data_IF_758303036335
#
_entry.id   IF_758303036335
#
_cell.length_a   1.000
_cell.length_b   1.000
_cell.length_c   1.000
_cell.angle_alpha   90.00
_cell.angle_beta   90.00
_cell.angle_gamma   90.00
#
_symmetry.space_group_name_H-M   'P 1'
#
loop_
_entity.id
_entity.type
_entity.pdbx_description
1 polymer ?
#
# COMPACT_ATOMS: atom_id res chain seq x y z
N UNK A 1 -14.67 3.69 -8.00
CA UNK A 1 -14.08 2.05 -7.62
C UNK A 1 -12.61 2.36 -7.53
N UNK A 2 -12.10 2.66 -6.42
CA UNK A 2 -10.88 3.17 -6.08
C UNK A 2 -10.13 2.02 -6.83
N UNK A 3 -9.40 2.27 -7.66
CA UNK A 3 -8.07 1.64 -8.06
C UNK A 3 -6.96 0.98 -7.18
N UNK A 4 -7.18 0.99 -5.93
CA UNK A 4 -6.10 1.13 -4.85
C UNK A 4 -6.49 -0.39 -4.27
N UNK A 5 -7.85 -0.49 -3.55
CA UNK A 5 -8.37 -1.92 -3.55
C UNK A 5 -9.42 -2.36 -3.63
N UNK A 6 -10.04 -3.76 -3.59
CA UNK A 6 -10.96 -3.82 -4.29
C UNK A 6 -11.69 -4.85 -2.94
N UNK A 7 -13.15 -5.41 -3.06
CA UNK A 7 -13.45 -6.35 -1.80
C UNK A 7 -13.99 -7.41 -2.51
N UNK A 8 -12.96 -8.28 -2.06
CA UNK A 8 -13.09 -9.70 -2.43
C UNK A 8 -14.04 -10.68 -1.48
N UNK A 9 -14.91 -11.32 -1.93
CA UNK A 9 -15.73 -12.07 -0.48
C UNK A 9 -15.70 -11.25 0.85
N UNK A 10 -16.18 -10.12 0.33
CA UNK A 10 -16.25 -9.00 1.47
C UNK A 10 -15.03 -8.84 2.31
N UNK A 11 -14.20 -9.15 2.24
CA UNK A 11 -12.53 -9.04 2.58
C UNK A 11 -12.02 -7.92 1.68
N UNK A 12 -11.84 -6.52 2.63
CA UNK A 12 -10.81 -5.55 1.51
C UNK A 12 -9.37 -6.29 1.61
N UNK A 13 -9.01 -6.45 -0.16
CA UNK A 13 -8.21 -7.12 -0.69
C UNK A 13 -7.18 -5.71 -1.50
N UNK A 14 -6.31 -5.60 -0.89
CA UNK A 14 -5.07 -4.10 -1.24
C UNK A 14 -4.81 -4.85 -3.07
N UNK A 15 -5.30 -3.70 -4.08
CA UNK A 15 -4.46 -4.12 -5.38
C UNK A 15 -3.04 -3.56 -5.30
N UNK A 16 -2.48 -3.76 -6.07
CA UNK A 16 -0.98 -3.95 -6.49
C UNK A 16 -0.31 -2.66 -6.59
N UNK A 17 -1.75 -1.47 -7.53
CA UNK A 17 -1.30 0.07 -7.23
C UNK A 17 -1.14 0.27 -5.45
N UNK A 18 -2.32 -0.32 -4.49
CA UNK A 18 -2.63 0.21 -3.26
C UNK A 18 -1.13 -0.30 -2.50
N UNK A 19 -0.80 -1.11 -2.80
CA UNK A 19 0.25 -1.78 -2.15
C UNK A 19 1.38 -0.90 -2.59
N UNK A 20 1.90 -0.66 -3.51
CA UNK A 20 2.80 0.28 -4.61
C UNK A 20 3.01 0.99 -3.72
N UNK A 21 1.36 2.39 -2.68
CA UNK A 21 1.53 3.41 -2.26
C UNK A 21 1.97 2.98 -0.83
N UNK A 22 1.04 2.46 -0.15
CA UNK A 22 1.52 1.88 1.55
C UNK A 22 3.06 1.78 1.34
N UNK A 23 3.76 0.59 0.38
CA UNK A 23 5.22 0.37 0.80
C UNK A 23 6.14 1.46 0.00
N UNK A 24 5.72 2.41 -0.55
CA UNK A 24 6.18 3.32 -1.42
C UNK A 24 7.27 2.77 -2.49
N UNK A 25 6.80 2.00 -2.71
CA UNK A 25 7.56 0.83 -4.16
C UNK A 25 6.68 1.38 -5.61
N UNK A 26 7.60 1.03 -6.56
CA UNK A 26 7.13 1.03 -8.19
C UNK A 26 5.95 0.11 -8.11
N UNK A 27 4.70 0.18 -8.82
CA UNK A 27 3.56 -1.13 -8.67
C UNK A 27 4.09 -1.76 -9.95
N UNK A 28 5.13 -1.64 -10.56
CA UNK A 28 5.56 -3.12 -11.44
C UNK A 28 6.45 -3.88 -11.17
N UNK A 29 6.88 -3.67 -9.61
CA UNK A 29 8.10 -4.53 -8.62
C UNK A 29 6.95 -5.43 -8.35
N UNK A 30 5.69 -4.23 -7.35
CA UNK A 30 4.75 -4.87 -6.94
C UNK A 30 3.81 -6.43 -7.49
N UNK A 31 3.59 -5.91 -8.82
CA UNK A 31 2.81 -6.50 -9.50
C UNK A 31 4.27 -8.12 -9.96
N UNK A 32 5.12 -7.88 -10.35
CA UNK A 32 6.39 -8.85 -10.36
C UNK A 32 6.49 -9.57 -9.23
N UNK A 33 6.45 -9.12 -7.69
CA UNK A 33 6.20 -9.60 -6.64
C UNK A 33 4.96 -10.74 -6.55
N UNK A 34 3.55 -10.22 -7.04
CA UNK A 34 2.53 -10.59 -6.54
C UNK A 34 2.87 -11.97 -7.99
N UNK A 35 3.53 -11.84 -8.92
CA UNK A 35 3.46 -12.63 -10.09
C UNK A 35 4.25 -13.99 -9.27
N UNK A 36 5.15 -13.46 -8.72
CA UNK A 36 6.44 -14.78 -8.25
C UNK A 36 5.86 -15.44 -6.96
N UNK A 37 5.83 -14.57 -5.96
CA UNK A 37 5.45 -14.62 -4.50
C UNK A 37 3.90 -15.10 -3.73
N UNK A 38 3.41 -14.26 -4.60
CA UNK A 38 1.78 -13.91 -4.19
C UNK A 38 1.66 -12.48 -3.15
N UNK A 39 0.70 -11.54 -2.77
CA UNK A 39 0.77 -10.27 -2.26
C UNK A 39 0.09 -10.52 -1.00
N UNK A 40 0.88 -11.13 0.02
CA UNK A 40 0.26 -11.50 1.29
C UNK A 40 1.97 -10.69 1.71
N UNK A 41 0.97 -10.00 2.85
CA UNK A 41 2.11 -9.11 3.51
C UNK A 41 3.36 -10.23 3.79
N UNK A 42 3.57 -11.28 4.40
CA UNK A 42 4.40 -12.25 4.86
C UNK A 42 5.23 -12.86 3.58
N UNK A 43 4.68 -12.25 2.30
CA UNK A 43 5.78 -12.99 1.35
C UNK A 43 6.85 -11.07 0.79
N UNK A 44 6.24 -10.02 1.39
CA UNK A 44 7.21 -8.84 0.97
C UNK A 44 8.65 -8.76 1.56
N UNK A 45 9.59 -8.41 1.18
CA UNK A 45 11.05 -8.09 1.17
C UNK A 45 10.62 -7.11 2.14
N UNK A 46 11.76 -8.07 3.34
CA UNK A 46 11.88 -6.74 4.83
C UNK A 46 12.19 -5.41 4.91
N UNK A 47 13.12 -4.83 3.31
CA UNK A 47 13.16 -3.48 2.93
C UNK A 47 11.77 -2.87 2.25
N UNK A 48 10.61 -3.66 1.63
CA UNK A 48 9.60 -2.85 1.50
C UNK A 48 8.20 -2.70 2.86
N UNK A 49 8.71 -3.67 3.77
CA UNK A 49 8.01 -3.79 5.05
C UNK A 49 8.44 -2.83 5.90
N UNK A 50 10.00 -2.49 5.91
CA UNK A 50 10.49 -1.21 6.45
C UNK A 50 9.84 0.10 5.67
N UNK A 51 9.85 0.56 4.45
CA UNK A 51 8.92 1.48 3.97
C UNK A 51 7.96 1.80 4.33
N UNK A 52 7.01 0.50 3.99
CA UNK A 52 5.94 0.67 4.82
C UNK A 52 5.37 1.13 6.18
N UNK A 53 6.00 0.36 7.37
CA UNK A 53 6.02 1.24 8.08
C UNK A 53 6.51 1.99 8.70
N UNK A 54 7.53 2.95 7.81
CA UNK A 54 8.13 4.12 8.11
C UNK A 54 6.37 5.03 7.20
N UNK A 55 5.97 4.66 6.08
CA UNK A 55 4.80 5.66 5.62
C UNK A 55 3.99 5.56 6.60
N UNK A 56 3.67 4.52 7.20
CA UNK A 56 2.11 4.38 7.99
C UNK A 56 2.43 5.39 9.50
N UNK A 57 4.14 5.51 9.90
CA UNK A 57 4.61 6.37 10.89
C UNK A 57 4.32 7.83 10.39
N UNK A 58 4.70 7.89 9.02
CA UNK A 58 4.34 9.59 8.55
C UNK A 58 3.01 9.80 8.33
N UNK A 59 2.37 9.37 7.78
CA UNK A 59 0.96 9.56 8.06
C UNK A 59 0.37 9.18 9.00
N UNK A 60 0.50 8.55 10.40
CA UNK A 60 -0.05 8.85 11.91
C UNK A 60 0.47 10.15 12.61
N UNK A 61 1.56 10.83 12.01
CA UNK A 61 2.05 11.55 12.65
C UNK A 61 1.80 12.74 11.81
N UNK A 62 0.43 13.15 10.29
CA UNK A 62 0.26 13.61 10.28
C UNK A 62 -1.48 13.82 9.83
N UNK A 63 -2.07 13.12 10.21
CA UNK A 63 -3.33 12.85 10.41
C UNK A 63 -3.90 12.22 12.18
N UNK A 64 -2.93 12.16 12.42
CA UNK A 64 -3.30 11.33 13.77
C UNK A 64 -4.32 10.26 13.83
N UNK A 65 -4.25 9.61 12.60
CA UNK A 65 -5.18 8.31 11.99
C UNK A 65 -4.16 6.67 11.65
N UNK A 66 -4.11 6.03 12.09
CA UNK A 66 -3.84 4.46 11.85
C UNK A 66 -4.47 3.34 10.44
N UNK A 67 -5.70 4.01 9.92
CA UNK A 67 -6.29 3.17 9.21
C UNK A 67 -5.78 2.88 7.79
N UNK A 68 -5.44 2.12 7.34
CA UNK A 68 -5.04 1.46 6.26
C UNK A 68 -5.93 2.16 5.03
N UNK A 69 -7.30 2.61 5.01
CA UNK A 69 -7.55 3.11 3.93
C UNK A 69 -7.16 4.58 3.91
N UNK A 70 -7.03 5.18 5.02
CA UNK A 70 -6.62 6.90 5.17
C UNK A 70 -5.60 6.86 5.31
N UNK A 71 -4.39 6.01 5.14
CA UNK A 71 -3.03 5.86 4.39
C UNK A 71 -2.98 5.72 3.21
N UNK A 72 -4.13 5.12 2.50
CA UNK A 72 -3.90 4.94 0.65
C UNK A 72 -4.37 6.24 0.65
N UNK A 73 -5.66 6.94 0.85
CA UNK A 73 -6.43 8.10 0.40
C UNK A 73 -5.06 9.45 0.41
N UNK A 74 -4.11 9.14 1.75
CA UNK A 74 -3.59 10.20 2.09
C UNK A 74 -2.25 10.45 0.79
N UNK A 75 -1.65 9.22 0.49
CA UNK A 75 -0.40 8.97 -0.13
C UNK A 75 -1.16 9.03 -1.84
N UNK A 76 -2.06 8.52 -1.93
CA UNK A 76 -2.52 8.63 -3.30
C UNK A 76 -2.74 10.51 -3.73
N UNK A 77 -3.12 11.01 -2.63
CA UNK A 77 -2.89 12.54 -3.11
C UNK A 77 -2.14 12.90 -3.25
N UNK A 78 -1.04 12.40 -2.62
CA UNK A 78 0.77 13.39 -2.38
C UNK A 78 1.36 12.69 -3.83
N UNK A 79 1.15 11.48 -4.06
CA UNK A 79 1.85 10.97 -5.33
C UNK A 79 0.98 11.37 -6.73
N UNK A 80 -0.50 11.83 -6.35
CA UNK A 80 -1.19 12.11 -7.96
C UNK A 80 -0.64 13.78 -8.34
N UNK A 81 0.13 14.67 -6.96
CA UNK A 81 0.82 15.86 -7.11
C UNK A 81 2.57 16.30 -7.49
N UNK A 82 2.89 15.09 -8.12
CA UNK A 82 3.85 14.48 -8.23
C UNK A 82 4.15 14.69 -10.29
#
# INVERSE_FOLDING_TARGET
MSDLYDYIDGEPVVSAKGLALLLGVPEDQVRALAMFRGTGVAALPDEWVKAGKRRSKEYQAATGRDDMLGALEYWAQREVGQ
#
